data_IF_182252402362
#
_entry.id   IF_182252402362
#
_cell.length_a   1.000
_cell.length_b   1.000
_cell.length_c   1.000
_cell.angle_alpha   90.00
_cell.angle_beta   90.00
_cell.angle_gamma   90.00
#
_symmetry.space_group_name_H-M   'P 1'
#
loop_
_entity.id
_entity.type
_entity.pdbx_description
1 polymer ?
#
# COMPACT_ATOMS: atom_id res chain seq x y z
N UNK A 1 1.96 -7.48 -28.53
CA UNK A 1 2.27 -7.73 -26.70
C UNK A 1 0.67 -8.44 -26.41
N UNK A 2 0.79 -9.10 -25.58
CA UNK A 2 -0.55 -9.68 -24.97
C UNK A 2 -0.48 -9.02 -23.47
N UNK A 3 -1.65 -9.22 -22.90
CA UNK A 3 -1.41 -8.63 -21.73
C UNK A 3 -0.82 -8.98 -19.96
N UNK A 4 -0.03 -10.15 -20.32
CA UNK A 4 0.69 -10.68 -19.06
C UNK A 4 1.98 -10.06 -19.53
N UNK A 5 2.21 -10.01 -21.03
CA UNK A 5 3.48 -9.33 -21.16
C UNK A 5 3.65 -7.56 -20.80
N UNK A 6 2.36 -7.23 -20.75
CA UNK A 6 2.13 -5.81 -20.69
C UNK A 6 1.97 -5.74 -19.27
N UNK A 7 1.47 -6.29 -18.37
CA UNK A 7 1.74 -6.61 -16.81
C UNK A 7 3.10 -6.60 -16.51
N UNK A 8 3.66 -7.18 -16.60
CA UNK A 8 5.56 -7.27 -16.72
C UNK A 8 6.34 -6.15 -16.39
N UNK A 9 5.61 -5.44 -17.95
CA UNK A 9 6.47 -4.45 -18.15
C UNK A 9 5.61 -3.28 -17.39
N UNK A 10 4.75 -3.06 -17.18
CA UNK A 10 3.97 -1.90 -16.12
C UNK A 10 4.51 -2.02 -14.63
N UNK A 11 4.65 -3.52 -14.28
CA UNK A 11 5.09 -3.42 -13.12
C UNK A 11 6.76 -3.28 -13.01
N UNK A 12 7.17 -3.51 -13.80
CA UNK A 12 9.29 -3.00 -13.70
C UNK A 12 8.44 -1.30 -13.95
N UNK A 13 8.03 -0.88 -15.24
CA UNK A 13 7.65 0.68 -15.17
C UNK A 13 7.77 1.46 -13.84
N UNK A 14 6.65 1.03 -12.80
CA UNK A 14 6.33 1.48 -11.82
C UNK A 14 7.43 1.32 -10.66
N UNK A 15 7.90 -0.10 -10.51
CA UNK A 15 8.92 -0.20 -9.67
C UNK A 15 10.08 0.74 -10.28
N UNK A 16 10.49 1.38 -11.45
CA UNK A 16 11.89 1.75 -11.75
C UNK A 16 11.67 3.67 -11.67
N UNK A 17 10.65 3.64 -12.40
CA UNK A 17 10.23 5.02 -12.88
C UNK A 17 9.38 5.74 -11.45
N UNK A 18 8.84 5.26 -10.68
CA UNK A 18 8.05 5.74 -10.42
C UNK A 18 7.79 5.53 -8.60
N UNK A 19 9.30 4.90 -8.69
CA UNK A 19 9.87 4.41 -7.36
C UNK A 19 8.67 3.86 -6.13
N UNK A 20 8.09 2.91 -6.78
CA UNK A 20 6.35 2.08 -5.59
C UNK A 20 7.03 1.59 -4.71
N UNK A 21 6.78 1.62 -3.82
CA UNK A 21 7.58 0.95 -2.35
C UNK A 21 7.11 -0.91 -3.04
N UNK A 22 7.49 -1.20 -2.45
CA UNK A 22 7.48 -3.12 -2.19
C UNK A 22 6.02 -3.40 -2.44
N UNK A 23 5.60 -3.06 -1.30
CA UNK A 23 4.44 -3.32 -0.87
C UNK A 23 2.91 -2.76 -1.80
N UNK A 24 3.36 -1.60 -2.36
CA UNK A 24 2.56 -1.31 -3.57
C UNK A 24 2.73 -2.04 -4.46
N UNK A 25 4.07 -2.54 -5.15
CA UNK A 25 4.16 -3.52 -6.14
C UNK A 25 3.69 -4.50 -5.88
N UNK A 26 3.55 -5.11 -4.31
CA UNK A 26 3.33 -6.69 -4.38
C UNK A 26 1.48 -6.81 -4.42
N UNK A 27 0.81 -5.22 -3.68
CA UNK A 27 -0.14 -5.06 -3.91
C UNK A 27 -0.53 -5.25 -5.59
N UNK A 28 -0.10 -4.31 -6.07
CA UNK A 28 -0.46 -4.42 -8.00
C UNK A 28 -0.26 -5.54 -8.97
N UNK A 29 0.79 -6.51 -8.38
CA UNK A 29 0.93 -7.69 -8.63
C UNK A 29 -0.06 -8.12 -8.24
N UNK A 30 -0.80 -8.61 -6.93
CA UNK A 30 -1.93 -9.58 -7.72
C UNK A 30 -3.02 -9.36 -7.74
N UNK A 31 -3.07 -7.65 -7.83
CA UNK A 31 -4.82 -7.16 -7.94
C UNK A 31 -4.31 -7.58 -9.70
N UNK A 32 -3.58 -7.09 -10.26
CA UNK A 32 -3.54 -7.32 -11.64
C UNK A 32 -3.66 -8.97 -12.24
N UNK A 33 -2.71 -9.48 -11.28
CA UNK A 33 -3.27 -11.02 -11.60
C UNK A 33 -4.91 -11.61 -11.68
N UNK A 34 -4.76 -11.20 -10.30
CA UNK A 34 -6.14 -11.68 -10.43
C UNK A 34 -7.63 -10.72 -11.56
N UNK A 35 -6.80 -9.71 -12.39
CA UNK A 35 -7.79 -9.06 -13.13
C UNK A 35 -7.56 -9.96 -14.44
N UNK A 36 -6.40 -9.87 -14.93
CA UNK A 36 -5.79 -11.05 -15.90
C UNK A 36 -6.50 -12.26 -16.09
N UNK A 37 -6.43 -13.05 -14.64
CA UNK A 37 -7.66 -14.20 -14.75
C UNK A 37 -9.03 -13.88 -15.14
N UNK A 38 -9.40 -13.18 -13.93
CA UNK A 38 -10.83 -13.00 -14.81
C UNK A 38 -11.15 -12.45 -16.38
N UNK A 39 -10.46 -11.79 -17.12
CA UNK A 39 -10.03 -11.13 -18.53
C UNK A 39 -10.05 -12.73 -19.40
N UNK A 40 -9.15 -13.94 -18.85
CA UNK A 40 -9.12 -14.84 -19.31
C UNK A 40 -10.20 -15.87 -19.49
N UNK A 41 -10.53 -15.56 -17.99
CA UNK A 41 -12.04 -16.55 -18.31
C UNK A 41 -13.35 -15.90 -19.10
N UNK A 42 -12.93 -14.72 -19.95
CA UNK A 42 -13.41 -14.76 -21.28
C UNK A 42 -12.89 -14.38 -22.12
N UNK A 43 -12.03 -15.56 -22.42
CA UNK A 43 -11.03 -15.18 -23.49
C UNK A 43 -10.68 -13.94 -24.14
N UNK A 44 -10.48 -13.03 -23.38
CA UNK A 44 -9.65 -11.66 -23.38
C UNK A 44 -7.89 -11.99 -23.11
N UNK A 45 -7.20 -11.88 -24.15
CA UNK A 45 -5.90 -12.16 -23.85
C UNK A 45 -5.00 -10.45 -24.44
N UNK A 46 -6.01 -10.05 -25.39
CA UNK A 46 -4.85 -8.84 -26.05
C UNK A 46 -5.31 -7.52 -25.52
N UNK A 47 -4.38 -6.69 -25.43
CA UNK A 47 -5.06 -5.12 -24.97
C UNK A 47 -6.27 -4.60 -25.42
N UNK A 48 -5.99 -4.62 -26.89
CA UNK A 48 -6.90 -3.99 -27.82
C UNK A 48 -8.47 -4.71 -27.61
N UNK A 49 -8.44 -5.50 -27.15
CA UNK A 49 -9.97 -6.48 -26.81
C UNK A 49 -10.65 -6.71 -25.43
N UNK A 50 -9.86 -5.28 -24.75
CA UNK A 50 -10.37 -5.29 -23.32
C UNK A 50 -11.21 -3.56 -23.82
N UNK A 51 -12.68 -3.91 -23.24
CA UNK A 51 -13.56 -3.18 -23.44
C UNK A 51 -13.73 -2.28 -21.63
N UNK A 52 -14.25 -1.17 -21.81
CA UNK A 52 -14.74 -0.62 -20.57
C UNK A 52 -15.80 -1.29 -19.69
N UNK A 53 -16.77 -1.62 -20.47
CA UNK A 53 -17.61 -3.22 -19.54
C UNK A 53 -16.72 -3.87 -18.97
N UNK A 54 -15.74 -4.59 -19.62
CA UNK A 54 -15.00 -5.63 -19.38
C UNK A 54 -14.56 -5.41 -17.44
N UNK A 55 -13.89 -4.05 -17.32
CA UNK A 55 -13.14 -3.10 -16.57
C UNK A 55 -14.72 -3.01 -15.39
N UNK A 56 -15.35 -2.94 -15.90
CA UNK A 56 -16.72 -2.14 -14.72
C UNK A 56 -17.12 -3.25 -14.25
N UNK A 57 -17.23 -5.00 -15.00
CA UNK A 57 -17.69 -5.70 -14.85
C UNK A 57 -16.65 -6.39 -13.65
N UNK A 58 -15.37 -6.69 -13.97
CA UNK A 58 -14.67 -6.74 -12.72
C UNK A 58 -14.74 -6.11 -11.54
N UNK A 59 -14.71 -4.89 -11.76
CA UNK A 59 -15.10 -4.03 -10.17
C UNK A 59 -16.18 -3.95 -9.82
N UNK A 60 -16.85 -4.66 -10.13
CA UNK A 60 -18.28 -5.08 -9.93
C UNK A 60 -18.13 -6.24 -9.18
N UNK A 61 -17.65 -7.82 -9.85
CA UNK A 61 -17.74 -8.66 -9.09
C UNK A 61 -16.50 -8.69 -8.09
N UNK A 62 -15.55 -7.79 -8.01
CA UNK A 62 -15.20 -7.48 -6.50
C UNK A 62 -16.18 -6.70 -5.03
N UNK A 63 -16.69 -6.17 -5.72
CA UNK A 63 -18.26 -5.68 -5.04
C UNK A 63 -18.55 -6.44 -4.11
N UNK A 64 -19.56 -7.40 -4.98
CA UNK A 64 -20.36 -8.83 -5.31
C UNK A 64 -19.47 -9.78 -4.20
N UNK A 65 -18.15 -9.73 -4.50
CA UNK A 65 -17.63 -10.81 -3.29
C UNK A 65 -17.10 -10.57 -2.23
N UNK A 66 -17.90 -9.49 -1.36
CA UNK A 66 -17.74 -8.78 -0.57
C UNK A 66 -16.40 -8.02 -0.21
N UNK A 67 -15.79 -7.46 -1.03
CA UNK A 67 -14.73 -7.19 -0.99
C UNK A 67 -14.06 -5.54 0.08
N UNK A 68 -13.50 -5.29 0.89
CA UNK A 68 -13.64 -4.05 1.06
C UNK A 68 -13.75 -2.72 0.50
N UNK A 69 -14.24 -2.01 0.95
CA UNK A 69 -14.01 -0.80 -0.19
C UNK A 69 -12.79 -0.85 -0.80
N UNK A 70 -11.74 -0.23 0.67
CA UNK A 70 -10.45 0.25 0.54
C UNK A 70 -9.56 -0.38 -0.60
N UNK A 71 -9.84 -2.02 -0.73
CA UNK A 71 -8.88 -2.72 -1.62
C UNK A 71 -10.03 -2.90 -2.99
N UNK A 72 -11.26 -2.71 -3.27
CA UNK A 72 -11.90 -2.19 -4.38
C UNK A 72 -11.26 -0.66 -4.85
N UNK A 73 -10.90 0.30 -4.45
CA UNK A 73 -10.47 1.21 -5.11
C UNK A 73 -8.66 1.11 -5.17
N UNK A 74 -8.20 0.53 -4.34
CA UNK A 74 -6.76 0.03 -4.53
C UNK A 74 -6.72 -0.98 -5.83
N UNK A 75 -7.95 -1.94 -5.85
CA UNK A 75 -7.59 -2.60 -7.15
C UNK A 75 -8.05 -1.48 -8.66
N UNK A 76 -9.15 -0.46 -8.62
CA UNK A 76 -9.72 0.36 -9.34
C UNK A 76 -8.12 1.06 -9.64
N UNK A 77 -7.80 2.05 -8.37
CA UNK A 77 -6.07 2.73 -9.25
C UNK A 77 -5.17 1.70 -9.69
N UNK A 78 -4.69 0.26 -9.78
CA UNK A 78 -4.06 -0.18 -10.35
C UNK A 78 -4.54 -0.62 -11.60
N UNK A 79 -5.38 -1.01 -11.92
CA UNK A 79 -6.37 -1.10 -13.35
C UNK A 79 -6.02 -0.07 -14.25
N UNK A 80 -6.31 1.23 -13.75
CA UNK A 80 -6.56 2.88 -14.68
C UNK A 80 -4.91 2.97 -14.69
N UNK A 81 -3.98 2.79 -13.93
CA UNK A 81 -3.05 3.04 -14.31
C UNK A 81 -2.07 1.93 -15.08
N UNK A 82 -2.52 0.53 -14.87
CA UNK A 82 -2.14 -0.23 -15.97
C UNK A 82 -2.34 0.09 -17.34
N UNK A 83 -3.79 0.30 -17.91
CA UNK A 83 -4.67 0.41 -18.58
C UNK A 83 -3.76 1.88 -19.25
N UNK A 84 -3.64 3.23 -18.25
CA UNK A 84 -3.05 4.44 -18.82
C UNK A 84 -1.45 4.09 -19.45
N UNK A 85 -0.83 2.99 -18.51
CA UNK A 85 0.46 2.71 -19.26
C UNK A 85 0.33 2.30 -20.52
N UNK A 86 -0.37 1.50 -20.66
CA UNK A 86 -0.75 0.48 -22.17
C UNK A 86 -0.94 0.93 -23.33
N UNK A 87 -1.55 2.68 -23.23
CA UNK A 87 -2.06 3.48 -23.86
C UNK A 87 -0.77 4.49 -24.20
N UNK A 88 0.07 5.08 -22.90
CA UNK A 88 1.05 5.72 -23.52
C UNK A 88 2.16 5.44 -24.19
N UNK A 89 2.30 3.74 -23.92
CA UNK A 89 3.26 3.05 -24.52
C UNK A 89 3.10 2.25 -25.74
N UNK A 90 1.47 2.73 -26.20
CA UNK A 90 0.88 2.75 -27.31
C UNK A 90 1.03 1.35 -27.84
N UNK A 91 0.81 0.25 -26.60
CA UNK A 91 -0.04 -1.15 -26.51
C UNK A 91 -1.16 -1.46 -26.86
N UNK A 92 -2.07 -0.08 -26.62
CA UNK A 92 -3.45 0.06 -27.06
C UNK A 92 -3.99 1.62 -27.42
N UNK A 93 -4.87 1.40 -28.63
CA UNK A 93 -5.79 3.14 -29.05
C UNK A 93 -5.76 3.76 -28.31
N UNK A 94 -6.57 3.23 -26.79
CA UNK A 94 -7.56 3.69 -25.80
C UNK A 94 -7.04 3.25 -24.30
N UNK A 95 -7.24 4.22 -23.96
CA UNK A 95 -7.45 3.47 -22.38
C UNK A 95 -8.93 3.37 -21.92
N UNK A 96 -9.53 1.94 -22.23
CA UNK A 96 -11.05 1.47 -21.07
C UNK A 96 -11.04 1.97 -20.21
N UNK A 97 -10.10 2.13 -19.48
CA UNK A 97 -9.79 2.70 -17.48
C UNK A 97 -9.94 4.29 -17.24
N UNK A 98 -10.23 5.03 -18.32
CA UNK A 98 -9.62 6.71 -18.03
C UNK A 98 -10.38 7.36 -17.19
N UNK A 99 -11.84 7.17 -17.66
CA UNK A 99 -13.01 7.83 -16.73
C UNK A 99 -13.70 6.69 -16.23
N UNK A 100 -12.93 5.69 -15.31
CA UNK A 100 -13.88 5.16 -14.55
C UNK A 100 -13.47 5.76 -13.43
N UNK A 101 -14.88 5.83 -12.66
CA UNK A 101 -15.24 6.56 -11.52
C UNK A 101 -14.46 6.27 -10.20
N UNK A 102 -13.87 7.14 -9.92
CA UNK A 102 -12.92 6.97 -8.80
C UNK A 102 -14.19 6.61 -7.05
N UNK A 103 -14.24 5.75 -6.66
CA UNK A 103 -14.86 5.55 -5.82
C UNK A 103 -14.14 6.52 -4.71
N UNK A 104 -15.59 7.81 -4.49
CA UNK A 104 -15.27 8.75 -3.47
C UNK A 104 -14.77 8.30 -1.98
N UNK A 105 -13.76 8.26 -1.78
CA UNK A 105 -13.07 8.00 -0.60
C UNK A 105 -14.55 8.02 0.74
N UNK A 106 -14.47 7.11 1.27
CA UNK A 106 -15.61 7.42 2.48
C UNK A 106 -14.37 7.26 3.56
N UNK A 107 -14.24 8.64 4.13
CA UNK A 107 -13.36 8.97 4.86
C UNK A 107 -13.78 8.59 6.30
N UNK A 108 -13.50 6.96 6.53
CA UNK A 108 -13.44 6.96 7.67
C UNK A 108 -12.50 7.61 8.58
N UNK A 109 -12.59 8.55 9.62
CA UNK A 109 -12.02 9.07 10.39
C UNK A 109 -11.27 8.06 11.29
N UNK A 110 -10.12 7.83 11.21
CA UNK A 110 -9.15 7.10 11.86
C UNK A 110 -9.99 6.88 13.64
N UNK A 111 -10.16 5.75 14.23
CA UNK A 111 -10.75 5.83 15.77
C UNK A 111 -9.35 6.00 16.50
N UNK A 112 -9.24 6.84 17.23
CA UNK A 112 -8.56 7.43 18.12
C UNK A 112 -8.25 6.98 19.13
N UNK A 113 -6.60 6.52 20.13
CA UNK A 113 -6.57 5.98 21.38
C UNK A 113 -7.08 7.40 22.11
N UNK A 114 -7.67 7.41 23.31
CA UNK A 114 -7.59 8.19 24.30
C UNK A 114 -6.34 8.63 24.97
N UNK A 115 -6.28 9.49 25.51
CA UNK A 115 -4.78 9.50 26.22
C UNK A 115 -4.90 8.93 27.59
N UNK A 116 -5.89 8.54 28.32
CA UNK A 116 -6.14 7.83 29.29
C UNK A 116 -6.10 6.08 28.84
N UNK A 117 -6.63 5.53 27.81
CA UNK A 117 -6.33 4.53 27.09
C UNK A 117 -5.02 4.51 26.88
N UNK A 118 -4.01 5.48 26.31
CA UNK A 118 -2.63 5.11 26.28
C UNK A 118 -1.71 5.58 27.18
N UNK A 119 -2.67 5.79 28.68
CA UNK A 119 -1.70 5.72 30.03
C UNK A 119 -1.85 4.60 30.16
N UNK A 120 -3.41 3.88 30.27
CA UNK A 120 -2.99 2.58 30.54
C UNK A 120 -2.33 1.30 30.07
N UNK A 121 -2.12 1.61 28.89
CA UNK A 121 -1.36 0.84 28.45
C UNK A 121 -0.05 0.74 28.51
N UNK A 122 0.82 1.98 28.77
CA UNK A 122 1.89 2.04 29.23
C UNK A 122 2.33 1.81 30.65
N UNK A 123 1.22 2.14 31.44
CA UNK A 123 1.63 1.65 32.90
C UNK A 123 1.20 0.35 33.19
N UNK A 124 0.62 -0.75 32.05
CA UNK A 124 0.83 -1.97 32.67
C UNK A 124 1.83 -2.50 32.99
N UNK A 125 1.59 -3.64 33.77
CA UNK A 125 3.10 -4.38 34.60
C UNK A 125 3.95 -5.63 33.86
N UNK A 126 4.96 -4.47 32.87
CA UNK A 126 5.71 -5.65 31.67
C UNK A 126 6.72 -6.24 33.17
N UNK A 127 6.66 -7.71 32.29
CA UNK A 127 7.83 -8.84 33.06
C UNK A 127 9.55 -8.02 32.87
N UNK A 128 10.07 -8.36 34.36
CA UNK A 128 11.59 -7.62 33.85
C UNK A 128 12.43 -8.98 33.48
N UNK A 129 11.98 -8.79 31.96
CA UNK A 129 12.29 -10.04 31.11
C UNK A 129 13.18 -9.32 29.86
N UNK A 130 13.64 -9.50 29.00
CA UNK A 130 14.19 -8.77 27.74
C UNK A 130 13.12 -8.61 26.79
N UNK A 131 12.26 -9.44 26.62
CA UNK A 131 10.77 -9.09 26.27
C UNK A 131 10.32 -8.08 26.88
N UNK A 132 10.01 -8.26 28.11
CA UNK A 132 9.17 -7.12 28.40
C UNK A 132 9.61 -5.59 28.73
N UNK A 133 11.12 -5.54 28.92
CA UNK A 133 11.89 -4.36 28.44
C UNK A 133 11.48 -4.04 27.07
N UNK A 134 11.95 -4.78 25.99
CA UNK A 134 11.61 -4.36 24.46
C UNK A 134 10.15 -3.98 24.43
N UNK A 135 9.04 -4.38 24.87
CA UNK A 135 7.70 -4.69 24.82
C UNK A 135 7.34 -3.14 25.14
N UNK A 136 7.57 -3.15 26.94
CA UNK A 136 7.82 -1.17 27.14
C UNK A 136 8.17 -0.11 26.05
N UNK A 137 9.64 -0.24 25.83
CA UNK A 137 10.49 0.39 24.91
C UNK A 137 9.58 0.61 23.84
N UNK A 138 8.93 -0.33 23.22
CA UNK A 138 8.13 -0.21 21.63
C UNK A 138 6.91 0.98 21.76
N UNK A 139 6.29 0.60 22.99
CA UNK A 139 5.22 1.41 23.12
C UNK A 139 5.36 3.04 23.71
N UNK A 140 6.17 3.16 24.14
CA UNK A 140 7.06 4.19 24.60
C UNK A 140 7.38 4.92 23.34
N UNK A 141 8.01 4.60 22.34
CA UNK A 141 8.64 4.90 21.72
C UNK A 141 7.61 5.14 20.43
N UNK A 142 6.38 4.71 20.52
CA UNK A 142 5.11 4.67 19.44
C UNK A 142 4.75 5.86 19.33
N UNK A 143 4.35 6.13 21.53
CA UNK A 143 3.71 6.91 21.68
C UNK A 143 4.38 8.39 22.07
N UNK A 144 5.20 7.97 22.35
CA UNK A 144 6.38 9.55 23.11
C UNK A 144 6.87 9.85 21.94
N UNK A 145 7.64 9.26 21.21
CA UNK A 145 8.41 9.99 19.97
C UNK A 145 7.56 9.83 18.50
N UNK A 146 5.92 9.41 18.73
CA UNK A 146 5.23 9.40 17.67
C UNK A 146 6.09 8.87 16.51
N UNK A 147 6.49 7.64 16.38
CA UNK A 147 7.25 6.71 15.24
C UNK A 147 5.73 6.15 14.73
N UNK A 148 6.19 5.76 13.55
CA UNK A 148 5.62 5.29 12.92
C UNK A 148 5.88 3.49 13.15
N UNK A 149 4.72 2.49 13.00
CA UNK A 149 5.28 0.92 13.00
C UNK A 149 6.44 0.21 12.50
N UNK A 150 6.60 0.79 11.17
CA UNK A 150 7.61 0.82 10.06
C UNK A 150 9.01 1.42 10.36
N UNK A 151 8.74 2.37 10.88
CA UNK A 151 9.99 3.05 11.65
C UNK A 151 10.65 2.67 12.77
N UNK A 152 9.60 2.15 13.66
CA UNK A 152 10.24 2.06 14.90
C UNK A 152 10.83 0.42 14.45
N UNK A 153 10.18 -0.82 13.54
CA UNK A 153 10.64 -1.97 13.30
C UNK A 153 11.99 -2.23 12.71
N UNK A 154 12.52 -0.75 11.62
CA UNK A 154 13.56 -0.28 10.56
C UNK A 154 14.62 -0.21 12.00
N UNK A 155 14.65 0.42 13.00
CA UNK A 155 15.12 1.19 14.23
C UNK A 155 16.60 0.19 14.35
N UNK A 156 17.98 1.01 13.96
CA UNK A 156 18.57 0.46 14.27
C UNK A 156 19.64 0.85 15.24
N UNK A 157 20.36 0.06 16.46
CA UNK A 157 21.26 0.73 17.32
C UNK A 157 22.33 1.82 16.65
N UNK A 158 22.47 2.33 15.76
CA UNK A 158 23.32 3.51 15.36
C UNK A 158 22.47 4.81 15.33
N UNK A 159 21.09 4.61 14.37
CA UNK A 159 20.10 5.51 14.66
C UNK A 159 19.48 6.08 15.96
N UNK A 160 20.44 5.35 17.74
CA UNK A 160 19.72 5.66 18.45
C UNK A 160 20.30 6.59 19.51
N UNK A 161 20.36 8.11 19.30
CA UNK A 161 21.50 9.06 19.27
C UNK A 161 21.21 9.61 21.25
N UNK A 162 21.70 8.64 21.97
CA UNK A 162 21.02 8.91 23.43
C UNK A 162 21.80 10.04 24.32
N UNK A 163 23.20 10.60 23.82
CA UNK A 163 23.60 11.73 24.24
C UNK A 163 22.92 12.48 23.89
N UNK A 164 22.37 12.45 22.62
CA UNK A 164 21.69 13.94 22.26
C UNK A 164 19.92 13.83 22.39
N UNK A 165 19.74 13.08 22.44
CA UNK A 165 18.37 12.47 23.37
C UNK A 165 17.28 12.87 21.79
N UNK A 166 18.21 11.57 20.92
CA UNK A 166 17.57 11.85 19.61
C UNK A 166 17.84 10.48 19.26
N UNK A 167 16.27 10.24 17.68
CA UNK A 167 16.38 9.02 17.05
C UNK A 167 16.41 9.95 15.52
N UNK A 168 17.54 8.84 14.99
CA UNK A 168 17.45 9.18 13.39
C UNK A 168 16.76 7.88 12.77
N UNK A 169 15.58 7.93 12.07
CA UNK A 169 14.87 7.11 11.62
C UNK A 169 14.38 7.19 10.19
N UNK A 170 14.03 6.56 8.97
CA UNK A 170 13.73 6.51 8.01
C UNK A 170 12.11 5.84 7.64
N UNK A 171 11.80 7.10 7.14
CA UNK A 171 9.98 7.12 6.67
C UNK A 171 9.96 6.71 5.38
N UNK A 172 8.80 6.58 4.73
CA UNK A 172 7.80 6.70 3.96
C UNK A 172 8.85 7.34 2.99
N UNK A 173 9.50 6.38 1.87
CA UNK A 173 10.61 6.54 0.51
C UNK A 173 11.86 7.11 1.34
N UNK A 174 12.19 5.99 1.82
CA UNK A 174 13.69 6.46 3.09
C UNK A 174 14.11 7.72 2.70
N UNK A 175 12.59 8.79 3.47
CA UNK A 175 12.78 9.89 4.12
C UNK A 175 13.55 9.95 5.36
N UNK A 176 14.67 10.80 5.45
CA UNK A 176 14.70 10.63 7.02
C UNK A 176 14.56 11.59 8.04
N UNK A 177 14.46 11.28 8.91
CA UNK A 177 13.57 11.99 10.23
C UNK A 177 14.37 11.92 11.40
N UNK A 178 14.43 13.09 12.35
CA UNK A 178 15.16 13.13 13.52
C UNK A 178 13.89 13.62 14.87
N UNK A 179 14.03 12.56 15.69
CA UNK A 179 12.59 12.78 16.65
C UNK A 179 13.86 12.96 17.75
N UNK A 180 12.90 13.64 18.57
CA UNK A 180 13.74 13.47 20.06
C UNK A 180 12.55 11.93 21.07
N UNK A 181 13.60 11.90 22.19
CA UNK A 181 13.47 10.70 22.94
C UNK A 181 13.38 10.95 24.06
#
# INVERSE_FOLDING_TARGET
MDLAQARTEFLAYVAVERGLSVNTLDAYTRDLEGYLLWLNGKKITLPNQVTRSDVEEYIGSLRDLGMAPASVERHTAALRNFHKFMAVEQICESSPAEDLPTAARIQRLPDVISQEKAEELLDQPFPNSPLGIRDRAILELLYGCGLRVSELCDLEVRGVLLEDELLRVFGKGSKERVVPV
#
